data_IF_960660984678
#
_entry.id   IF_960660984678
#
_cell.length_a   1.000
_cell.length_b   1.000
_cell.length_c   1.000
_cell.angle_alpha   90.00
_cell.angle_beta   90.00
_cell.angle_gamma   90.00
#
_symmetry.space_group_name_H-M   'P 1'
#
loop_
_entity.id
_entity.type
_entity.pdbx_description
1 polymer ?
#
# COMPACT_ATOMS: atom_id res chain seq x y z
N UNK A 1 10.47 5.15 -9.28
CA UNK A 1 9.67 3.93 -9.03
C UNK A 1 8.85 4.19 -8.50
N UNK A 2 8.56 4.42 -7.35
CA UNK A 2 7.24 4.29 -6.71
C UNK A 2 6.00 5.38 -6.60
N UNK A 3 6.62 6.58 -6.71
CA UNK A 3 6.07 7.97 -7.22
C UNK A 3 5.16 7.86 -8.65
N UNK A 4 6.39 7.06 -9.43
CA UNK A 4 5.59 6.67 -10.83
C UNK A 4 4.48 5.90 -10.80
N UNK A 5 4.65 5.27 -10.05
CA UNK A 5 3.65 3.84 -9.82
C UNK A 5 2.52 3.92 -9.16
N UNK A 6 2.49 4.92 -8.30
CA UNK A 6 1.72 5.70 -7.75
C UNK A 6 0.80 6.49 -8.60
N UNK A 7 1.42 7.17 -9.59
CA UNK A 7 1.02 8.31 -10.38
C UNK A 7 0.08 7.62 -11.31
N UNK A 8 0.89 6.44 -11.69
CA UNK A 8 -0.51 5.57 -12.51
C UNK A 8 -1.29 5.10 -12.35
N UNK A 9 -0.89 4.39 -11.05
CA UNK A 9 -2.76 3.82 -10.65
C UNK A 9 -3.65 4.54 -10.51
N UNK A 10 -2.99 6.12 -10.46
CA UNK A 10 -4.61 6.91 -10.43
C UNK A 10 -4.80 7.08 -11.76
N UNK A 11 -4.09 7.63 -12.90
CA UNK A 11 -3.86 8.47 -13.69
C UNK A 11 -4.77 7.51 -14.96
N UNK A 12 -4.35 5.67 -14.58
CA UNK A 12 -4.53 4.93 -16.22
C UNK A 12 -5.80 3.93 -15.74
N UNK A 13 -6.58 4.35 -14.74
CA UNK A 13 -7.42 3.51 -14.20
C UNK A 13 -8.63 4.56 -14.09
N UNK A 14 -10.06 3.81 -14.24
CA UNK A 14 -11.29 4.84 -14.34
C UNK A 14 -11.78 4.95 -13.01
N UNK A 15 -12.67 6.14 -12.84
CA UNK A 15 -12.95 6.40 -11.85
C UNK A 15 -13.96 5.73 -11.08
N UNK A 16 -14.48 4.24 -11.63
CA UNK A 16 -15.54 3.31 -10.67
C UNK A 16 -14.44 2.50 -10.16
N UNK A 17 -12.76 2.24 -10.46
CA UNK A 17 -12.43 1.28 -9.87
C UNK A 17 -11.11 1.83 -8.79
N UNK A 18 -11.02 0.95 -7.70
CA UNK A 18 -9.70 1.02 -6.80
C UNK A 18 -8.61 2.18 -7.29
N UNK A 19 -7.62 2.98 -6.90
CA UNK A 19 -7.01 3.09 -7.49
C UNK A 19 -5.61 1.76 -7.84
N UNK A 20 -4.74 1.24 -8.81
CA UNK A 20 -4.55 -0.27 -8.87
C UNK A 20 -3.15 0.20 -10.04
N UNK A 21 -1.98 -0.99 -9.49
CA UNK A 21 -1.38 -0.72 -10.66
C UNK A 21 -0.91 -2.27 -11.56
N UNK A 22 -0.53 -2.53 -12.89
CA UNK A 22 -0.42 -4.15 -13.28
C UNK A 22 0.52 -4.33 -12.45
N UNK A 23 0.62 -5.79 -12.55
CA UNK A 23 1.60 -6.63 -11.77
C UNK A 23 2.64 -6.36 -12.45
N UNK A 24 2.93 -6.36 -13.50
CA UNK A 24 3.84 -6.28 -14.91
C UNK A 24 4.58 -4.94 -14.62
N UNK A 25 3.25 -4.12 -14.34
CA UNK A 25 4.36 -2.33 -14.15
C UNK A 25 5.38 -2.31 -12.91
N UNK A 26 4.84 -3.32 -11.86
CA UNK A 26 5.60 -3.62 -10.56
C UNK A 26 7.12 -3.93 -11.04
N UNK A 27 6.82 -5.13 -11.74
CA UNK A 27 8.21 -5.99 -12.33
C UNK A 27 9.07 -5.33 -12.91
N UNK A 28 8.76 -4.14 -13.74
CA UNK A 28 9.36 -3.44 -15.04
C UNK A 28 10.02 -1.88 -13.99
N UNK A 29 9.17 -2.06 -13.32
CA UNK A 29 10.14 -0.41 -12.44
C UNK A 29 10.64 -1.16 -10.86
N UNK A 30 11.30 -2.40 -10.94
CA UNK A 30 11.72 -3.27 -9.67
C UNK A 30 12.79 -2.24 -9.09
N UNK A 31 14.01 -1.69 -9.83
CA UNK A 31 14.95 -1.17 -9.69
C UNK A 31 14.86 0.09 -7.97
N UNK A 32 15.46 -0.41 -7.00
CA UNK A 32 15.42 0.35 -5.58
C UNK A 32 14.40 0.32 -4.67
N UNK A 33 13.29 -1.11 -5.28
CA UNK A 33 12.60 -1.19 -4.17
C UNK A 33 12.52 -2.82 -3.74
N UNK A 34 12.25 -2.42 -2.07
CA UNK A 34 12.30 -3.79 -1.10
C UNK A 34 10.47 -3.88 -1.14
N UNK A 35 10.14 -5.36 -1.24
CA UNK A 35 8.76 -5.85 -1.83
C UNK A 35 8.66 -6.72 -0.56
N UNK A 36 7.21 -6.55 -0.17
CA UNK A 36 6.76 -7.90 1.14
C UNK A 36 5.53 -8.33 0.25
N UNK A 37 5.31 -9.22 0.96
CA UNK A 37 4.14 -10.34 0.17
C UNK A 37 2.62 -10.07 0.59
N UNK A 38 2.99 -9.42 1.56
CA UNK A 38 1.34 -8.20 1.81
C UNK A 38 0.89 -8.83 3.05
N UNK A 39 -0.20 -8.39 3.72
CA UNK A 39 -1.20 -9.21 4.67
C UNK A 39 -2.07 -10.32 3.93
N UNK A 40 -3.03 -11.00 5.01
CA UNK A 40 -4.28 -11.97 4.45
C UNK A 40 -5.16 -10.65 3.57
N UNK A 41 -4.95 -9.53 3.47
CA UNK A 41 -6.01 -8.74 2.72
C UNK A 41 -5.17 -8.33 1.71
N UNK A 42 -4.14 -8.44 1.00
CA UNK A 42 -3.45 -7.94 -0.05
C UNK A 42 -3.55 -8.98 -1.00
N UNK A 43 -2.71 -8.72 -2.14
CA UNK A 43 -2.63 -9.88 -3.47
C UNK A 43 -2.76 -11.37 -2.85
N UNK A 44 -1.47 -11.64 -2.60
CA UNK A 44 -1.62 -13.32 -2.39
C UNK A 44 -2.56 -13.99 -0.80
N UNK A 45 -2.80 -12.81 0.21
CA UNK A 45 -3.95 -13.13 1.13
C UNK A 45 -5.11 -13.51 0.22
N UNK A 46 -5.86 -12.25 -0.64
CA UNK A 46 -7.08 -12.68 -1.37
C UNK A 46 -6.99 -13.94 -2.04
N UNK A 47 -5.70 -14.56 -2.82
CA UNK A 47 -5.88 -16.05 -3.54
C UNK A 47 -5.94 -17.00 -2.53
N UNK A 48 -5.24 -16.79 -2.07
CA UNK A 48 -5.01 -17.38 -0.48
C UNK A 48 -6.62 -17.94 0.16
N UNK A 49 -7.12 -17.23 0.22
CA UNK A 49 -8.08 -17.20 0.55
C UNK A 49 -9.32 -17.79 -0.65
N UNK A 50 -9.03 -17.47 -1.69
CA UNK A 50 -9.95 -18.05 -3.03
C UNK A 50 -9.16 -19.84 -3.31
N UNK A 51 -8.26 -20.32 -2.74
CA UNK A 51 -7.45 -21.68 -2.93
C UNK A 51 -6.89 -21.57 -3.86
N UNK A 52 -6.56 -20.22 -4.68
CA UNK A 52 -5.93 -20.23 -6.17
C UNK A 52 -3.77 -20.53 -5.87
N UNK A 53 -3.80 -21.82 -4.94
CA UNK A 53 -2.45 -21.73 -4.77
C UNK A 53 -1.08 -22.03 -5.86
N UNK A 54 -1.44 -22.02 -7.06
CA UNK A 54 -1.00 -22.12 -7.97
C UNK A 54 -0.63 -20.72 -8.86
N UNK A 55 -1.48 -20.07 -8.68
CA UNK A 55 -1.61 -18.87 -8.81
C UNK A 55 -0.32 -17.99 -8.06
N UNK A 56 -0.21 -18.15 -7.05
CA UNK A 56 0.54 -17.48 -5.78
C UNK A 56 1.93 -18.22 -6.30
N UNK A 57 2.03 -19.51 -6.13
CA UNK A 57 3.66 -20.09 -6.68
C UNK A 57 4.26 -19.54 -7.51
N UNK A 58 3.54 -19.37 -9.11
CA UNK A 58 3.60 -17.86 -10.39
C UNK A 58 4.16 -16.48 -9.86
N UNK A 59 3.36 -16.17 -8.78
CA UNK A 59 3.60 -15.11 -8.26
C UNK A 59 4.96 -14.94 -7.86
N UNK A 60 4.72 -15.53 -6.82
CA UNK A 60 6.27 -15.91 -5.98
C UNK A 60 7.39 -16.13 -6.52
N UNK A 61 7.28 -16.89 -7.69
CA UNK A 61 8.71 -17.19 -8.32
C UNK A 61 9.03 -15.79 -9.41
N UNK A 62 7.99 -15.15 -9.39
CA UNK A 62 8.45 -14.23 -10.41
C UNK A 62 9.05 -12.88 -9.48
N UNK A 63 8.24 -12.70 -8.61
CA UNK A 63 8.84 -11.69 -7.30
C UNK A 63 10.26 -11.95 -7.44
N UNK A 64 10.10 -13.31 -6.41
CA UNK A 64 12.00 -13.84 -5.93
C UNK A 64 12.74 -13.78 -7.30
N UNK A 65 13.05 -14.28 -8.80
CA UNK A 65 13.60 -13.52 -9.34
C UNK A 65 13.64 -12.34 -9.94
N UNK A 66 12.69 -11.73 -9.15
CA UNK A 66 12.87 -9.80 -10.69
C UNK A 66 13.68 -8.96 -9.12
N UNK A 67 12.83 -9.25 -7.97
CA UNK A 67 13.36 -8.42 -6.37
C UNK A 67 14.65 -9.15 -6.02
N UNK A 68 14.75 -10.80 -6.09
CA UNK A 68 16.07 -11.20 -4.87
C UNK A 68 16.28 -11.08 -3.66
N UNK A 69 16.69 -10.69 -3.11
CA UNK A 69 17.33 -9.92 -1.65
C UNK A 69 16.34 -9.07 -1.14
N UNK A 70 15.85 -7.78 -2.17
CA UNK A 70 14.75 -7.40 -1.83
C UNK A 70 13.44 -7.51 -1.53
N UNK A 71 13.07 -9.03 -1.60
CA UNK A 71 11.75 -10.08 -1.92
C UNK A 71 11.83 -10.52 -0.10
N UNK A 72 10.85 -10.43 0.86
CA UNK A 72 10.62 -10.55 1.88
C UNK A 72 9.35 -11.37 2.23
N UNK A 73 8.70 -12.66 2.72
CA UNK A 73 7.71 -13.13 3.17
C UNK A 73 7.34 -12.35 4.17
N UNK A 74 6.42 -11.74 4.67
CA UNK A 74 5.75 -10.89 5.57
C UNK A 74 4.65 -11.42 7.01
N UNK A 75 5.22 -12.12 7.58
CA UNK A 75 4.35 -12.11 8.81
C UNK A 75 3.32 -11.35 9.76
N UNK A 76 2.23 -11.01 9.90
CA UNK A 76 1.65 -10.19 10.45
C UNK A 76 0.42 -11.25 11.68
N UNK A 77 0.46 -10.25 12.71
CA UNK A 77 -0.07 -11.13 14.27
C UNK A 77 -1.13 -10.01 14.85
N UNK A 78 -2.22 -9.96 14.92
CA UNK A 78 -3.48 -9.14 14.81
C UNK A 78 -4.42 -9.83 15.50
N UNK A 79 -4.64 -11.35 15.62
CA UNK A 79 -5.76 -12.43 15.89
C UNK A 79 -6.69 -12.32 15.11
N UNK A 80 -6.48 -12.15 13.62
CA UNK A 80 -7.51 -12.00 12.75
C UNK A 80 -7.93 -12.84 12.17
N UNK A 81 -9.18 -13.02 11.57
CA UNK A 81 -9.73 -14.68 11.38
C UNK A 81 -8.64 -15.05 10.06
N UNK A 82 -8.54 -16.42 10.12
CA UNK A 82 -7.48 -17.17 8.93
C UNK A 82 -6.12 -16.51 9.39
N UNK A 83 -5.61 -15.64 9.83
CA UNK A 83 -4.27 -15.25 10.32
C UNK A 83 -3.06 -16.44 10.72
N UNK A 84 -3.62 -17.29 11.62
CA UNK A 84 -2.71 -18.14 11.59
C UNK A 84 -2.89 -18.90 10.62
N UNK A 85 -3.73 -19.55 10.25
CA UNK A 85 -3.66 -20.36 8.50
C UNK A 85 -2.50 -19.94 7.74
N UNK A 86 -3.07 -18.26 7.36
CA UNK A 86 -2.28 -17.67 6.45
C UNK A 86 -0.45 -17.83 6.86
N UNK A 87 -0.30 -17.35 8.00
CA UNK A 87 0.70 -17.30 8.44
C UNK A 87 1.59 -18.62 8.20
N UNK A 88 1.07 -20.36 8.52
CA UNK A 88 1.48 -21.49 8.71
C UNK A 88 1.75 -21.40 6.53
N UNK A 89 1.37 -20.90 6.34
CA UNK A 89 0.57 -21.20 4.41
C UNK A 89 2.61 -20.29 4.01
N UNK A 90 2.48 -19.07 4.39
CA UNK A 90 3.49 -18.12 4.13
C UNK A 90 4.92 -18.54 4.76
N UNK A 91 5.29 -19.36 6.07
CA UNK A 91 6.23 -20.19 6.30
C UNK A 91 6.60 -21.24 5.32
N UNK A 92 5.23 -21.97 4.76
CA UNK A 92 6.10 -23.17 3.98
C UNK A 92 6.41 -22.28 2.63
N UNK A 93 5.58 -21.20 2.43
CA UNK A 93 6.59 -20.36 1.06
C UNK A 93 7.65 -20.28 1.19
N UNK A 94 8.14 -19.39 2.20
CA UNK A 94 9.54 -19.25 2.75
C UNK A 94 10.81 -20.48 2.49
N UNK A 95 10.26 -21.25 3.25
CA UNK A 95 11.33 -22.66 3.18
C UNK A 95 10.89 -23.21 1.68
N UNK A 96 9.92 -23.11 1.36
CA UNK A 96 9.63 -23.98 -0.12
C UNK A 96 10.60 -22.63 -1.33
N UNK A 97 10.97 -21.71 -1.60
CA UNK A 97 11.29 -20.67 -1.70
C UNK A 97 12.70 -20.14 -1.74
N UNK A 98 13.18 -20.51 -0.41
CA UNK A 98 13.82 -19.68 0.17
C UNK A 98 14.08 -18.25 0.39
N UNK A 99 13.33 -17.75 0.66
CA UNK A 99 13.04 -16.34 1.21
C UNK A 99 13.02 -16.04 2.36
N UNK A 100 13.46 -14.84 2.69
CA UNK A 100 13.46 -14.33 3.71
C UNK A 100 12.47 -14.09 4.31
N UNK A 101 12.15 -14.39 5.71
CA UNK A 101 10.48 -13.87 6.72
C UNK A 101 11.27 -12.47 6.96
N UNK A 102 9.77 -11.69 7.25
CA UNK A 102 9.82 -10.12 7.96
C UNK A 102 9.24 -10.07 8.95
N UNK A 103 8.82 -9.57 9.83
CA UNK A 103 7.64 -9.47 11.07
C UNK A 103 7.16 -8.47 10.72
N UNK A 104 6.45 -8.03 10.35
CA UNK A 104 5.71 -6.53 10.42
C UNK A 104 4.26 -6.22 11.09
N UNK A 105 3.66 -5.10 11.20
CA UNK A 105 2.12 -4.60 12.35
C UNK A 105 1.83 -3.93 11.56
N UNK A 106 0.53 -4.13 10.96
CA UNK A 106 -0.60 -2.93 10.47
C UNK A 106 -1.20 -2.18 11.92
N UNK A 107 -0.71 -0.68 11.70
CA UNK A 107 -1.06 0.40 12.63
C UNK A 107 -2.78 0.91 11.94
N UNK A 108 -4.07 1.31 12.90
CA UNK A 108 -4.34 2.17 12.66
C UNK A 108 -4.78 2.79 13.94
N UNK A 109 -4.54 2.82 15.07
CA UNK A 109 -4.31 3.71 16.18
C UNK A 109 -3.29 3.50 17.41
N UNK A 110 -3.37 4.50 18.03
CA UNK A 110 -2.27 4.22 18.76
C UNK A 110 -1.69 3.68 20.17
N UNK A 111 -3.44 3.35 21.25
CA UNK A 111 -3.62 2.31 22.11
C UNK A 111 -4.61 1.74 21.90
N UNK A 112 -4.44 0.43 22.36
CA UNK A 112 -5.61 -0.55 22.51
C UNK A 112 -7.15 -0.03 22.78
N UNK A 113 -7.50 1.03 23.47
CA UNK A 113 -8.37 1.14 23.85
C UNK A 113 -9.36 2.16 22.87
N UNK A 114 -8.45 2.65 21.72
CA UNK A 114 -9.21 3.22 21.21
C UNK A 114 -9.55 2.45 19.59
N UNK A 115 -9.67 1.38 19.59
CA UNK A 115 -10.37 0.37 19.32
C UNK A 115 -11.79 0.79 18.82
N UNK A 116 -12.39 1.08 19.68
CA UNK A 116 -13.88 1.31 19.48
C UNK A 116 -14.32 2.54 18.53
N UNK A 117 -13.32 3.69 19.18
CA UNK A 117 -13.42 4.90 18.20
C UNK A 117 -13.16 4.61 16.68
N UNK A 118 -12.06 4.21 16.56
CA UNK A 118 -12.01 3.76 15.12
C UNK A 118 -12.59 2.92 14.49
N UNK A 119 -13.32 2.00 14.93
CA UNK A 119 -14.76 0.93 14.58
C UNK A 119 -15.97 1.97 14.12
N UNK A 120 -16.34 2.59 15.11
CA UNK A 120 -17.34 3.56 14.94
C UNK A 120 -16.75 4.66 13.80
N UNK A 121 -15.83 5.07 13.17
CA UNK A 121 -14.90 5.61 12.38
C UNK A 121 -14.94 5.26 11.06
N UNK A 122 -15.26 3.95 11.35
CA UNK A 122 -14.97 2.78 9.85
C UNK A 122 -16.22 2.76 9.43
N UNK A 123 -17.50 2.47 10.08
CA UNK A 123 -18.46 2.81 10.06
C UNK A 123 -19.11 4.19 9.45
N UNK A 124 -18.62 5.41 10.00
CA UNK A 124 -18.65 6.91 9.19
C UNK A 124 -18.47 6.57 7.60
N UNK A 125 -16.98 6.32 7.67
CA UNK A 125 -16.55 6.16 6.28
C UNK A 125 -17.08 5.18 5.38
N UNK A 126 -17.57 4.08 5.76
CA UNK A 126 -18.50 3.39 4.91
C UNK A 126 -19.61 3.15 4.83
N UNK A 127 -20.52 4.27 5.64
CA UNK A 127 -21.77 4.49 5.48
C UNK A 127 -22.95 3.48 5.98
N UNK A 128 -22.57 2.60 7.12
CA UNK A 128 -22.75 1.37 7.56
C UNK A 128 -22.72 1.64 9.17
N UNK A 129 -23.81 0.83 9.75
CA UNK A 129 -23.54 0.62 11.20
C UNK A 129 -23.37 -0.49 11.68
N UNK A 130 -22.65 0.30 13.61
CA UNK A 130 -22.16 -0.67 14.12
C UNK A 130 -22.53 -2.48 14.19
N UNK A 131 -23.97 -2.25 14.25
CA UNK A 131 -24.50 -3.89 14.46
C UNK A 131 -24.59 -4.33 13.32
N UNK A 132 -24.38 -3.83 11.75
CA UNK A 132 -23.77 -4.83 10.38
C UNK A 132 -22.91 -5.76 10.62
N UNK A 133 -23.55 -6.92 10.78
CA UNK A 133 -22.95 -8.01 10.29
C UNK A 133 -21.72 -8.33 9.38
N UNK A 134 -22.00 -7.79 7.61
CA UNK A 134 -21.45 -7.97 6.75
C UNK A 134 -20.37 -6.60 7.06
N UNK A 135 -20.18 -5.48 7.59
CA UNK A 135 -18.98 -4.57 7.39
C UNK A 135 -17.36 -5.48 7.66
N UNK A 136 -16.71 -4.57 7.28
CA UNK A 136 -15.23 -4.99 7.57
C UNK A 136 -14.91 -4.50 9.18
N UNK A 137 -14.38 -5.58 9.85
CA UNK A 137 -13.73 -5.39 11.16
C UNK A 137 -12.90 -5.57 11.39
N UNK A 138 -11.94 -4.74 12.21
CA UNK A 138 -10.83 -4.98 12.73
C UNK A 138 -10.34 -5.73 13.96
N UNK A 139 -9.34 -6.47 14.66
CA UNK A 139 -9.29 -6.88 15.86
C UNK A 139 -8.51 -5.50 16.70
N UNK A 140 -8.89 -5.81 17.80
CA UNK A 140 -8.22 -5.01 18.90
C UNK A 140 -6.88 -5.00 19.11
N UNK A 141 -5.99 -5.58 18.45
CA UNK A 141 -4.68 -5.52 18.32
C UNK A 141 -3.56 -4.86 17.31
N UNK A 142 -4.52 -3.79 16.45
CA UNK A 142 -4.31 -3.09 15.46
C UNK A 142 -3.88 -1.48 16.22
N UNK A 143 -3.65 -1.92 17.17
CA UNK A 143 -2.72 -0.44 17.69
C UNK A 143 -0.97 -0.41 17.74
N UNK A 144 -0.56 1.02 17.58
CA UNK A 144 1.19 1.37 17.70
C UNK A 144 2.00 0.65 18.79
N UNK A 145 2.32 -1.06 18.30
CA UNK A 145 3.00 -1.53 19.62
C UNK A 145 4.23 -1.40 20.02
N UNK A 146 4.97 -1.70 21.04
CA UNK A 146 5.92 -1.52 21.49
C UNK A 146 7.00 -2.27 20.93
N UNK A 147 8.46 -2.17 20.80
CA UNK A 147 9.03 -2.85 20.63
C UNK A 147 9.94 -3.82 21.71
N UNK A 148 8.93 -4.18 22.51
CA UNK A 148 8.92 -5.30 23.79
C UNK A 148 7.98 -6.17 23.39
N UNK A 149 6.89 -5.66 23.00
CA UNK A 149 5.38 -6.10 22.60
C UNK A 149 5.68 -7.03 21.41
N UNK A 150 6.28 -6.44 20.37
CA UNK A 150 7.01 -6.71 18.65
C UNK A 150 7.75 -8.36 19.17
N UNK A 151 8.73 -8.08 19.91
CA UNK A 151 9.96 -9.02 20.59
C UNK A 151 8.88 -10.06 21.14
N UNK A 152 8.03 -10.09 21.83
CA UNK A 152 7.28 -10.85 22.92
C UNK A 152 6.45 -11.72 21.58
N UNK A 153 5.68 -10.97 20.89
CA UNK A 153 4.84 -11.35 20.14
C UNK A 153 5.44 -12.72 18.87
N UNK A 154 6.85 -12.06 18.41
CA UNK A 154 7.48 -12.78 17.19
C UNK A 154 8.60 -13.41 17.66
N UNK A 155 8.80 -13.52 19.32
CA UNK A 155 9.88 -14.05 19.81
C UNK A 155 10.28 -16.00 19.51
N UNK A 156 9.13 -16.59 18.76
CA UNK A 156 9.10 -17.79 18.12
C UNK A 156 10.06 -17.80 16.31
N UNK A 157 10.11 -16.46 16.14
CA UNK A 157 10.01 -16.13 14.56
C UNK A 157 11.59 -15.27 15.04
N UNK A 158 12.66 -15.34 15.45
CA UNK A 158 13.45 -14.41 15.71
C UNK A 158 13.95 -13.97 14.26
N UNK A 159 14.68 -14.74 13.29
CA UNK A 159 14.85 -14.31 12.21
C UNK A 159 14.16 -12.88 11.42
N UNK A 160 12.56 -13.12 11.78
CA UNK A 160 11.84 -12.19 11.03
C UNK A 160 11.92 -10.62 11.82
N UNK A 161 12.25 -10.62 13.20
CA UNK A 161 12.83 -9.41 13.80
C UNK A 161 14.14 -9.14 13.46
N UNK A 162 15.05 -9.61 13.30
CA UNK A 162 16.29 -9.34 13.03
C UNK A 162 16.19 -8.72 11.23
N UNK A 163 15.50 -9.55 10.89
CA UNK A 163 15.25 -8.76 9.51
C UNK A 163 14.69 -7.19 9.13
N UNK A 164 13.66 -7.21 10.27
CA UNK A 164 12.71 -6.04 10.80
C UNK A 164 13.86 -4.92 11.52
N UNK A 165 14.64 -5.12 12.05
CA UNK A 165 15.59 -4.66 12.09
C UNK A 165 16.40 -3.89 11.80
N UNK A 166 16.88 -4.77 10.31
CA UNK A 166 17.89 -4.96 9.44
C UNK A 166 17.47 -3.67 8.17
N UNK A 167 16.25 -3.47 8.06
CA UNK A 167 15.70 -3.40 6.85
C UNK A 167 15.68 -1.53 6.97
N UNK A 168 15.37 -1.21 7.92
CA UNK A 168 15.81 0.33 7.92
C UNK A 168 17.68 0.92 7.60
N UNK A 169 18.85 -0.11 7.96
CA UNK A 169 19.69 0.41 7.09
C UNK A 169 19.57 -0.03 5.63
N UNK A 170 19.01 -1.17 4.75
CA UNK A 170 19.14 -0.90 3.71
C UNK A 170 18.44 0.14 3.01
N UNK A 171 17.50 1.39 3.84
CA UNK A 171 16.67 2.03 2.80
C UNK A 171 17.65 3.18 3.13
N UNK A 172 18.36 3.66 1.78
CA UNK A 172 19.27 4.48 1.72
C UNK A 172 18.83 6.03 1.29
N UNK A 173 17.55 5.99 0.53
CA UNK A 173 16.96 7.33 0.29
C UNK A 173 16.48 8.10 1.41
N UNK A 174 17.02 9.83 1.64
CA UNK A 174 16.54 10.34 2.37
C UNK A 174 16.13 11.58 0.95
N UNK A 175 15.02 11.37 1.52
CA UNK A 175 14.01 12.64 1.13
C UNK A 175 14.07 14.07 1.28
N UNK A 176 14.79 15.17 0.40
CA UNK A 176 15.09 16.12 0.79
C UNK A 176 14.28 17.33 0.40
N UNK A 177 14.00 18.50 1.24
CA UNK A 177 13.43 19.61 1.11
C UNK A 177 13.70 20.33 -0.07
N UNK A 178 13.03 20.56 -1.09
CA UNK A 178 13.14 21.43 -2.26
C UNK A 178 12.25 22.76 -2.75
N UNK A 179 12.52 23.65 -2.74
CA UNK A 179 11.78 24.73 -3.01
C UNK A 179 10.15 24.40 -3.90
N UNK A 180 9.04 24.99 -3.64
CA UNK A 180 8.08 24.70 -3.95
C UNK A 180 8.08 25.25 -6.09
N UNK A 181 7.91 24.04 -6.81
CA UNK A 181 8.09 24.03 -8.32
C UNK A 181 6.55 24.34 -8.90
N UNK A 182 6.56 25.67 -9.25
CA UNK A 182 4.87 25.35 -10.03
C UNK A 182 4.86 25.00 -11.11
N UNK A 183 4.31 24.29 -11.67
CA UNK A 183 4.22 23.18 -13.36
C UNK A 183 4.24 24.50 -14.47
N UNK A 184 5.22 24.65 -15.05
CA UNK A 184 5.13 25.27 -16.49
C UNK A 184 4.27 24.79 -17.55
N UNK A 185 3.08 25.60 -17.23
CA UNK A 185 1.55 25.09 -18.59
C UNK A 185 2.25 25.75 -20.02
N UNK A 186 2.87 26.41 -19.95
CA UNK A 186 3.24 26.94 -21.09
C UNK A 186 4.01 25.94 -22.26
N UNK A 187 3.09 25.59 -23.42
CA UNK A 187 3.71 24.73 -24.09
C UNK A 187 4.87 26.02 -25.29
N UNK A 188 6.23 25.54 -24.90
CA UNK A 188 6.91 26.43 -25.87
C UNK A 188 6.45 27.41 -26.66
N UNK A 189 7.35 28.36 -26.12
CA UNK A 189 7.52 30.08 -26.39
C UNK A 189 6.61 30.62 -26.28
N UNK A 190 5.68 30.42 -25.26
CA UNK A 190 4.62 31.76 -25.08
C UNK A 190 4.68 31.89 -23.35
N UNK A 191 4.99 33.12 -22.62
CA UNK A 191 4.63 33.55 -21.84
C UNK A 191 3.97 33.04 -20.72
N UNK A 192 3.80 32.40 -19.48
CA UNK A 192 2.81 31.73 -18.60
C UNK A 192 1.69 32.99 -18.70
N UNK A 193 2.20 34.17 -18.87
CA UNK A 193 1.57 35.88 -18.29
C UNK A 193 0.55 35.89 -19.01
N UNK A 194 1.15 35.88 -20.62
CA UNK A 194 0.26 35.86 -21.92
C UNK A 194 -0.89 34.90 -21.76
N UNK A 195 -0.64 33.81 -21.84
CA UNK A 195 -1.19 32.57 -21.75
C UNK A 195 -2.63 32.66 -20.35
N UNK A 196 -2.21 33.16 -19.43
CA UNK A 196 -3.36 33.41 -18.47
C UNK A 196 -4.40 34.49 -18.94
N UNK A 197 -3.56 35.48 -19.55
CA UNK A 197 -4.51 36.60 -20.07
C UNK A 197 -5.19 36.07 -21.32
N UNK A 198 -5.01 35.23 -22.02
CA UNK A 198 -5.69 35.21 -23.06
C UNK A 198 -6.59 33.62 -23.09
N UNK A 199 -6.61 33.26 -21.85
CA UNK A 199 -7.09 31.85 -21.48
C UNK A 199 -8.46 32.82 -20.84
N UNK A 200 -8.15 33.96 -19.71
CA UNK A 200 -8.97 34.35 -18.76
C UNK A 200 -10.05 35.27 -19.66
N UNK A 201 -9.85 35.95 -21.12
CA UNK A 201 -10.31 36.66 -22.15
C UNK A 201 -11.24 35.64 -22.98
N UNK A 202 -11.28 34.59 -23.12
CA UNK A 202 -11.52 33.34 -23.63
C UNK A 202 -12.87 32.68 -22.65
N UNK A 203 -12.37 32.20 -22.01
CA UNK A 203 -13.12 31.92 -20.44
C UNK A 203 -14.40 32.38 -20.16
N UNK A 204 -14.03 34.56 -20.35
CA UNK A 204 -14.73 35.66 -20.01
C UNK A 204 -15.98 35.64 -21.03
N UNK A 205 -15.59 35.69 -22.34
CA UNK A 205 -16.79 35.63 -23.67
C UNK A 205 -17.28 34.31 -23.48
N UNK A 206 -16.38 33.04 -22.94
CA UNK A 206 -17.60 31.82 -23.03
C UNK A 206 -18.62 32.09 -22.09
N UNK A 207 -18.30 32.58 -20.82
CA UNK A 207 -19.70 33.34 -19.38
C UNK A 207 -20.54 33.82 -20.35
N UNK A 208 -19.63 34.90 -20.56
CA UNK A 208 -20.99 36.00 -21.75
C UNK A 208 -22.09 35.53 -22.69
N UNK A 209 -21.37 34.45 -24.00
CA UNK A 209 -22.18 34.54 -24.28
C UNK A 209 -23.44 33.26 -23.94
N UNK A 210 -22.86 31.94 -22.49
CA UNK A 210 -23.77 31.25 -22.09
C UNK A 210 -24.79 31.85 -20.68
N UNK A 211 -24.56 33.51 -20.63
CA UNK A 211 -25.72 34.22 -19.72
C UNK A 211 -26.79 34.92 -20.60
N UNK A 212 -25.98 35.40 -21.34
CA UNK A 212 -26.85 36.13 -22.37
C UNK A 212 -26.95 35.82 -23.55
N UNK A 213 -27.51 34.57 -23.53
CA UNK A 213 -28.47 33.65 -24.51
C UNK A 213 -29.79 33.48 -23.68
#
# INVERSE_FOLDING_TARGET
NIIELSSKSYLENSELTHPHCKFDDLLLKSSGIIVFSGSLRCLIGNLFNKGLFQEIDEIIDKLSKTFKDDFYIEIQRHNDLNEKQFENFNLNISKKFDLPIIATHEVYYLDQNMHEAHDALMCIGQKTYINDPNRAKFSNQHYFKTSEEMIELFKDLPEALENNFNLPFRCTFRPLPSKPILPNISSNDINSNDLLKKDSYEGLKDKFINIFK
#
